data_IF_257264792557
#
_entry.id   IF_257264792557
#
_cell.length_a   1.000
_cell.length_b   1.000
_cell.length_c   1.000
_cell.angle_alpha   90.00
_cell.angle_beta   90.00
_cell.angle_gamma   90.00
#
_symmetry.space_group_name_H-M   'P 1'
#
loop_
_entity.id
_entity.type
_entity.pdbx_description
1 polymer ?
#
# COMPACT_ATOMS: atom_id res chain seq x y z
N UNK A 1 -33.85 27.34 0.94
CA UNK A 1 -33.07 26.31 1.87
C UNK A 1 -31.80 25.84 1.06
N UNK A 2 -30.44 26.16 0.88
CA UNK A 2 -29.53 26.23 0.64
C UNK A 2 -29.07 25.13 0.93
N UNK A 3 -29.35 23.53 0.10
CA UNK A 3 -28.72 22.13 0.14
C UNK A 3 -27.20 22.34 0.65
N UNK A 4 -26.36 22.80 1.22
CA UNK A 4 -25.30 22.68 1.76
C UNK A 4 -24.56 21.26 1.74
N UNK A 5 -24.27 20.61 0.10
CA UNK A 5 -23.49 19.52 -0.03
C UNK A 5 -22.27 19.21 0.56
N UNK A 6 -22.20 18.43 1.87
CA UNK A 6 -21.29 18.44 1.98
C UNK A 6 -19.69 17.76 0.66
N UNK A 7 -18.14 18.51 0.90
CA UNK A 7 -17.74 18.40 -0.21
C UNK A 7 -17.11 17.45 0.34
N UNK A 8 -17.86 15.87 -0.14
CA UNK A 8 -17.10 14.70 0.13
C UNK A 8 -15.94 14.36 -0.46
N UNK A 9 -14.95 15.08 -0.73
CA UNK A 9 -14.16 15.19 -1.67
C UNK A 9 -12.88 15.92 -1.25
N UNK A 10 -12.70 15.91 0.17
CA UNK A 10 -11.83 17.23 0.45
C UNK A 10 -10.15 15.91 1.14
N UNK A 11 -10.41 14.95 0.78
CA UNK A 11 -9.41 13.78 1.22
C UNK A 11 -9.91 12.09 0.72
N UNK A 12 -9.06 11.56 -0.21
CA UNK A 12 -9.09 10.36 0.03
C UNK A 12 -9.90 9.30 0.78
N UNK A 13 -10.35 8.16 0.51
CA UNK A 13 -11.09 7.66 1.67
C UNK A 13 -10.12 6.82 2.47
N UNK A 14 -9.00 6.46 2.02
CA UNK A 14 -8.28 6.33 3.00
C UNK A 14 -7.07 7.60 4.24
N UNK A 15 -7.41 8.89 3.75
CA UNK A 15 -7.04 10.33 4.59
C UNK A 15 -8.10 10.88 4.93
N UNK A 16 -9.43 10.25 5.16
CA UNK A 16 -10.99 10.65 6.15
C UNK A 16 -10.95 10.18 6.68
N UNK A 17 -10.65 11.02 7.71
CA UNK A 17 -10.83 10.58 9.24
C UNK A 17 -12.20 9.88 9.34
N UNK A 18 -12.32 9.01 10.22
CA UNK A 18 -13.58 8.91 10.70
C UNK A 18 -14.09 9.73 11.80
N UNK A 19 -15.67 9.49 12.05
CA UNK A 19 -16.10 10.61 13.05
C UNK A 19 -15.75 10.50 14.08
N UNK A 20 -15.78 11.22 15.41
CA UNK A 20 -14.72 11.04 16.62
C UNK A 20 -15.05 10.24 17.70
N UNK A 21 -15.98 9.70 17.69
CA UNK A 21 -16.65 8.85 18.01
C UNK A 21 -16.74 7.22 17.66
N UNK A 22 -15.64 7.28 16.76
CA UNK A 22 -15.72 6.14 16.08
C UNK A 22 -13.85 5.77 15.66
N UNK A 23 -13.40 6.51 16.19
CA UNK A 23 -11.68 6.05 16.29
C UNK A 23 -11.58 5.17 16.86
N UNK A 24 -10.78 4.14 16.23
CA UNK A 24 -10.13 2.80 16.98
C UNK A 24 -9.48 3.33 17.80
N UNK A 25 -9.64 2.81 19.34
CA UNK A 25 -8.51 2.56 20.54
C UNK A 25 -7.63 1.57 20.87
N UNK A 26 -6.66 1.47 20.57
CA UNK A 26 -5.31 0.49 21.12
C UNK A 26 -5.51 0.08 22.62
N UNK A 27 -4.73 -1.30 23.28
CA UNK A 27 -4.76 -1.08 24.71
C UNK A 27 -3.99 -0.22 25.17
N UNK A 28 -3.32 0.25 24.68
CA UNK A 28 -1.96 1.26 25.24
C UNK A 28 -2.71 2.58 24.78
N UNK A 29 -3.60 3.11 24.42
CA UNK A 29 -4.27 4.63 24.67
C UNK A 29 -4.14 4.68 23.64
N UNK A 30 -3.46 5.01 22.42
CA UNK A 30 -3.07 5.29 20.52
C UNK A 30 -4.83 5.35 20.16
N UNK A 31 -4.66 6.43 19.67
CA UNK A 31 -5.61 6.23 18.36
C UNK A 31 -5.88 6.10 16.99
N UNK A 32 -6.19 5.36 16.28
CA UNK A 32 -6.35 5.73 14.73
C UNK A 32 -7.54 6.11 14.44
N UNK A 33 -7.66 6.99 13.33
CA UNK A 33 -8.35 8.18 12.87
C UNK A 33 -8.93 7.76 11.53
N UNK A 34 -7.89 6.91 10.62
CA UNK A 34 -8.39 6.78 9.16
C UNK A 34 -7.21 5.32 9.25
N UNK A 35 -7.68 4.63 7.40
CA UNK A 35 -6.82 3.93 7.03
C UNK A 35 -5.60 4.25 7.32
N UNK A 36 -4.92 4.99 7.13
CA UNK A 36 -3.61 5.54 6.74
C UNK A 36 -2.97 5.46 8.03
N UNK A 37 -3.68 6.15 8.92
CA UNK A 37 -2.59 6.22 10.38
C UNK A 37 -2.52 4.85 10.91
N UNK A 38 -4.05 3.65 10.07
CA UNK A 38 -3.87 2.36 10.41
C UNK A 38 -2.85 1.30 10.12
N UNK A 39 -2.07 1.79 8.91
CA UNK A 39 -1.42 0.89 8.50
C UNK A 39 0.24 2.11 8.78
N UNK A 40 0.34 3.11 9.13
CA UNK A 40 1.31 3.30 10.32
C UNK A 40 1.63 2.95 11.28
N UNK A 41 0.60 2.38 12.31
CA UNK A 41 -0.10 1.89 13.19
C UNK A 41 1.06 0.45 13.02
N UNK A 42 0.41 0.19 12.20
CA UNK A 42 0.87 -1.88 12.01
C UNK A 42 1.90 -1.59 11.50
N UNK A 43 2.99 -0.95 10.98
CA UNK A 43 4.07 -1.00 10.69
C UNK A 43 4.65 -1.05 11.93
N UNK A 44 4.59 -0.50 13.35
CA UNK A 44 5.29 0.38 14.20
C UNK A 44 5.24 -0.94 15.25
N UNK A 45 4.03 -1.25 15.41
CA UNK A 45 3.28 -1.72 16.27
C UNK A 45 3.77 -2.90 17.04
N UNK A 46 3.87 -3.03 18.85
CA UNK A 46 4.01 -4.63 19.41
C UNK A 46 3.08 -5.62 18.71
N UNK A 47 3.74 -6.67 18.90
CA UNK A 47 2.83 -8.22 18.03
C UNK A 47 2.30 -8.46 19.46
N UNK A 48 2.38 -8.48 20.77
CA UNK A 48 1.38 -8.87 22.00
C UNK A 48 0.42 -7.77 21.38
N UNK A 49 0.44 -6.62 21.59
CA UNK A 49 -0.71 -5.52 21.45
C UNK A 49 -1.50 -5.62 19.88
N UNK A 50 -0.77 -6.21 19.08
CA UNK A 50 -1.28 -6.71 17.65
C UNK A 50 -2.18 -8.07 17.83
N UNK A 51 -1.84 -8.93 18.39
CA UNK A 51 -2.53 -10.23 19.01
C UNK A 51 -3.77 -10.08 19.88
N UNK A 52 -3.81 -8.86 20.43
CA UNK A 52 -5.45 -8.61 21.33
C UNK A 52 -6.39 -8.15 20.47
N UNK A 53 -5.68 -7.23 19.79
CA UNK A 53 -7.19 -6.89 18.63
C UNK A 53 -7.30 -7.71 17.07
N UNK A 54 -6.15 -8.68 17.16
CA UNK A 54 -6.36 -9.58 15.83
C UNK A 54 -5.38 -11.07 16.28
N UNK A 55 -6.77 -12.30 15.82
CA UNK A 55 -6.71 -13.33 16.13
C UNK A 55 -7.38 -14.19 15.90
N UNK A 56 -7.57 -15.62 15.65
CA UNK A 56 -8.44 -16.60 14.80
C UNK A 56 -9.62 -16.12 15.31
N UNK A 57 -10.26 -15.92 16.74
CA UNK A 57 -11.32 -15.38 17.54
C UNK A 57 -11.66 -14.29 17.26
N UNK A 58 -10.80 -13.16 16.88
CA UNK A 58 -11.27 -11.95 17.38
C UNK A 58 -10.89 -10.80 16.03
N UNK A 59 -11.37 -9.98 15.58
CA UNK A 59 -10.93 -9.05 14.49
C UNK A 59 -11.33 -7.80 14.63
N UNK A 60 -11.00 -6.85 15.54
CA UNK A 60 -11.31 -5.77 16.05
C UNK A 60 -11.10 -4.74 14.48
N UNK A 61 -10.12 -4.83 14.02
CA UNK A 61 -9.72 -3.74 13.53
C UNK A 61 -10.58 -4.09 11.89
N UNK A 62 -11.04 -5.07 11.67
CA UNK A 62 -12.21 -5.65 10.37
C UNK A 62 -13.36 -5.31 10.94
N UNK A 63 -13.67 -5.27 11.82
CA UNK A 63 -14.92 -5.16 12.44
C UNK A 63 -15.13 -3.12 12.62
N UNK A 64 -14.12 -2.59 12.87
CA UNK A 64 -13.88 -1.23 12.81
C UNK A 64 -13.79 -0.56 11.28
N UNK A 65 -13.39 -1.07 10.73
CA UNK A 65 -13.25 -1.11 9.19
C UNK A 65 -14.54 -1.39 8.62
N UNK A 66 -15.73 -2.15 8.94
CA UNK A 66 -16.64 -2.40 8.71
C UNK A 66 -17.62 -1.24 8.84
N UNK A 67 -17.49 -0.84 10.57
CA UNK A 67 -18.43 -0.20 11.66
C UNK A 67 -18.45 1.28 11.21
N UNK A 68 -16.73 1.60 11.13
CA UNK A 68 -16.55 3.03 11.25
C UNK A 68 -16.23 3.69 10.18
N UNK A 69 -15.54 2.82 9.18
CA UNK A 69 -15.08 3.48 7.78
C UNK A 69 -15.73 3.10 6.52
N UNK A 70 -16.66 2.34 6.91
CA UNK A 70 -17.86 1.63 5.95
C UNK A 70 -17.53 1.35 4.79
N UNK A 71 -16.27 0.34 5.31
CA UNK A 71 -15.42 -0.97 3.72
C UNK A 71 -15.84 -2.05 4.09
N UNK A 72 -17.01 -2.78 3.61
CA UNK A 72 -17.41 -3.92 3.71
C UNK A 72 -16.29 -4.96 2.84
N UNK A 73 -15.86 -4.71 1.64
CA UNK A 73 -14.99 -5.14 1.07
C UNK A 73 -13.99 -5.36 1.66
N UNK A 74 -13.43 -4.47 2.01
CA UNK A 74 -11.86 -4.33 2.76
C UNK A 74 -12.10 -5.13 4.23
N UNK A 75 -13.19 -4.89 4.98
CA UNK A 75 -13.20 -5.25 6.19
C UNK A 75 -13.14 -7.34 5.63
N UNK A 76 -13.98 -7.65 5.07
CA UNK A 76 -13.69 -8.78 4.35
C UNK A 76 -12.32 -9.31 4.11
N UNK A 77 -11.75 -8.74 3.34
CA UNK A 77 -10.40 -9.04 2.99
C UNK A 77 -9.28 -8.84 4.17
N UNK A 78 -9.58 -8.07 5.45
CA UNK A 78 -8.46 -7.65 6.31
C UNK A 78 -8.73 -8.92 7.60
N UNK A 79 -9.82 -9.58 7.35
CA UNK A 79 -10.30 -10.89 7.67
C UNK A 79 -9.66 -12.11 7.65
N UNK A 80 -9.46 -12.77 6.32
CA UNK A 80 -8.42 -13.43 6.30
C UNK A 80 -6.63 -13.25 6.39
N UNK A 81 -6.51 -12.49 7.59
CA UNK A 81 -4.84 -12.21 7.52
C UNK A 81 -4.93 -12.06 8.83
N UNK A 82 -4.45 -12.42 9.48
CA UNK A 82 -4.18 -12.60 11.24
C UNK A 82 -2.57 -12.08 11.76
N UNK A 83 -1.92 -11.93 10.52
CA UNK A 83 -0.30 -11.61 10.65
C UNK A 83 -0.04 -9.76 9.97
N UNK A 84 0.52 -9.04 10.96
CA UNK A 84 0.72 -7.94 10.71
C UNK A 84 1.09 -7.31 8.73
N UNK A 85 1.93 -7.92 8.39
CA UNK A 85 2.01 -8.13 6.74
C UNK A 85 1.12 -8.16 6.39
N UNK A 86 -0.33 -9.15 6.39
CA UNK A 86 -0.80 -9.76 5.54
C UNK A 86 -2.29 -8.40 5.36
N UNK A 87 -2.28 -8.19 6.70
CA UNK A 87 -3.15 -6.74 6.58
C UNK A 87 -2.49 -5.37 6.28
N UNK A 88 -1.47 -5.08 6.34
CA UNK A 88 -0.84 -3.90 5.75
C UNK A 88 -0.85 -4.09 4.08
N UNK A 89 -0.45 -5.51 4.08
CA UNK A 89 -0.66 -5.31 2.23
C UNK A 89 -2.59 -5.36 1.97
N UNK A 90 -2.98 -5.80 2.59
CA UNK A 90 -4.43 -5.88 2.15
C UNK A 90 -4.67 -4.34 2.57
N UNK A 91 -4.11 -3.25 3.46
CA UNK A 91 -4.78 -1.84 3.62
C UNK A 91 -4.04 -0.90 2.35
N UNK A 92 -3.07 -1.59 1.72
CA UNK A 92 -2.43 -0.81 0.63
C UNK A 92 -2.92 -1.27 -0.81
N UNK A 93 -3.02 -2.70 -0.69
CA UNK A 93 -4.40 -2.90 -2.36
C UNK A 93 -5.81 -2.43 -2.34
N UNK A 94 -6.46 -1.78 -0.86
CA UNK A 94 -7.27 -1.27 -0.89
C UNK A 94 -7.24 0.53 -1.60
N UNK A 95 -5.86 1.13 -0.45
CA UNK A 95 -5.42 2.61 -1.21
C UNK A 95 -5.58 2.56 -2.62
N UNK A 96 -4.36 1.02 -2.88
CA UNK A 96 -4.92 1.74 -4.80
C UNK A 96 -5.72 1.37 -5.52
N UNK A 97 -6.52 0.05 -5.38
CA UNK A 97 -8.06 0.66 -5.62
C UNK A 97 -9.01 1.40 -5.39
N UNK A 98 -8.65 2.69 -4.40
CA UNK A 98 -9.28 3.69 -4.19
C UNK A 98 -9.20 4.97 -4.74
N UNK A 99 -8.13 4.53 -5.54
CA UNK A 99 -6.81 6.08 -5.98
C UNK A 99 -8.16 5.96 -7.63
N UNK A 100 -8.37 6.79 -7.31
CA UNK A 100 -9.72 6.95 -9.00
C UNK A 100 -8.54 7.88 -9.50
N UNK A 101 -7.62 6.87 -9.87
CA UNK A 101 -6.67 7.12 -11.09
C UNK A 101 -7.02 7.79 -12.18
N UNK A 102 -6.67 8.27 -12.74
CA UNK A 102 -7.07 8.79 -14.36
C UNK A 102 -6.11 7.94 -15.49
N UNK A 103 -7.36 7.78 -16.57
CA UNK A 103 -6.35 6.60 -17.45
C UNK A 103 -5.21 7.50 -17.87
N UNK A 104 -5.07 8.50 -18.05
CA UNK A 104 -3.56 8.90 -18.70
C UNK A 104 -2.63 8.91 -17.53
N UNK A 105 -2.99 8.82 -16.42
CA UNK A 105 -1.81 8.87 -14.85
C UNK A 105 -1.19 7.09 -14.95
N UNK A 106 -2.27 6.70 -15.21
CA UNK A 106 -2.25 4.99 -15.09
C UNK A 106 -1.30 4.68 -16.18
N UNK A 107 -1.44 5.31 -17.65
CA UNK A 107 -0.71 4.99 -19.12
C UNK A 107 0.78 5.46 -18.90
N UNK A 108 0.79 6.87 -18.11
CA UNK A 108 2.11 7.28 -18.00
C UNK A 108 3.44 6.43 -17.19
N UNK A 109 2.70 6.04 -16.18
CA UNK A 109 3.11 5.72 -14.91
C UNK A 109 3.30 3.90 -15.47
N UNK A 110 2.73 3.26 -16.50
CA UNK A 110 3.41 2.07 -17.22
C UNK A 110 4.23 2.58 -18.32
N UNK A 111 4.57 3.53 -18.88
CA UNK A 111 5.00 3.60 -19.64
C UNK A 111 6.66 2.98 -19.74
N UNK A 112 7.68 2.69 -20.30
CA UNK A 112 8.93 3.01 -20.18
C UNK A 112 9.67 4.42 -19.99
N UNK A 113 10.52 4.38 -19.43
CA UNK A 113 11.48 5.30 -18.54
C UNK A 113 12.84 5.33 -19.27
N UNK A 114 13.82 6.49 -19.65
CA UNK A 114 14.88 6.85 -20.43
C UNK A 114 16.04 6.15 -19.25
N UNK A 115 15.77 6.53 -18.03
CA UNK A 115 16.65 6.25 -16.99
C UNK A 115 16.42 5.06 -16.45
N UNK A 116 17.59 3.85 -16.79
CA UNK A 116 17.17 2.30 -16.79
C UNK A 116 17.79 2.47 -15.41
N UNK A 117 17.05 1.51 -14.53
CA UNK A 117 17.64 1.07 -13.18
C UNK A 117 18.50 -0.25 -13.29
N UNK A 118 19.72 -0.62 -12.71
CA UNK A 118 20.45 -1.94 -12.91
C UNK A 118 20.84 -2.52 -11.34
N UNK A 119 20.78 -3.30 -11.50
CA UNK A 119 20.53 -4.45 -10.43
C UNK A 119 22.09 -4.95 -10.55
N UNK A 120 22.63 -5.49 -8.86
CA UNK A 120 23.99 -5.59 -8.71
C UNK A 120 24.52 -7.11 -10.03
N UNK A 121 23.39 -8.04 -10.23
CA UNK A 121 23.96 -9.05 -11.08
C UNK A 121 23.75 -8.83 -13.06
N UNK A 122 23.71 -7.11 -12.88
CA UNK A 122 23.98 -6.67 -14.10
C UNK A 122 22.42 -6.79 -15.19
N UNK A 123 21.25 -6.81 -14.55
CA UNK A 123 19.58 -6.81 -15.29
C UNK A 123 19.64 -5.58 -15.26
N UNK A 124 18.83 -5.09 -16.22
CA UNK A 124 18.47 -3.57 -15.84
C UNK A 124 16.57 -3.44 -16.62
N UNK A 125 16.25 -3.08 -15.96
CA UNK A 125 14.79 -2.30 -15.72
C UNK A 125 14.36 -1.15 -16.12
N UNK A 126 13.40 -0.73 -17.15
CA UNK A 126 13.09 0.58 -17.55
C UNK A 126 11.25 0.58 -17.51
N UNK A 127 10.86 -0.09 -17.12
CA UNK A 127 9.14 -0.51 -17.10
C UNK A 127 8.95 -0.84 -15.49
N UNK A 128 7.59 -0.44 -14.97
CA UNK A 128 7.14 -1.50 -13.88
C UNK A 128 7.13 -2.74 -14.32
N UNK A 129 7.02 -3.48 -15.51
CA UNK A 129 6.31 -4.38 -15.95
C UNK A 129 7.58 -4.94 -16.09
N UNK A 130 8.76 -4.65 -16.66
CA UNK A 130 10.54 -4.95 -16.73
C UNK A 130 10.90 -5.25 -14.88
N UNK A 131 10.32 -4.52 -14.14
CA UNK A 131 10.92 -4.57 -12.96
C UNK A 131 10.15 -5.86 -12.25
N UNK A 132 8.58 -5.93 -12.81
CA UNK A 132 8.00 -6.96 -11.90
C UNK A 132 9.08 -8.52 -12.25
N UNK A 133 8.98 -8.42 -13.81
CA UNK A 133 9.37 -9.74 -14.51
C UNK A 133 10.98 -10.05 -13.68
N UNK A 134 11.63 -9.09 -13.70
CA UNK A 134 12.98 -9.00 -13.10
C UNK A 134 13.00 -10.16 -11.81
N UNK A 135 12.20 -9.20 -11.36
CA UNK A 135 12.10 -9.68 -9.36
C UNK A 135 11.87 -10.95 -9.29
N UNK A 136 10.73 -11.08 -10.21
CA UNK A 136 10.50 -12.47 -10.49
C UNK A 136 11.33 -14.07 -10.16
N UNK A 137 12.68 -13.18 -11.17
CA UNK A 137 13.50 -14.13 -11.68
C UNK A 137 15.06 -14.17 -10.68
N UNK A 138 15.46 -12.77 -10.53
CA UNK A 138 16.47 -12.70 -10.04
C UNK A 138 16.78 -13.34 -8.64
N UNK A 139 18.05 -13.43 -7.72
CA UNK A 139 18.52 -13.93 -6.35
C UNK A 139 18.11 -12.68 -5.39
N UNK A 140 17.99 -13.26 -4.31
CA UNK A 140 17.74 -12.35 -3.03
C UNK A 140 19.37 -11.50 -2.82
N UNK A 141 20.30 -11.81 -3.18
CA UNK A 141 21.72 -11.54 -3.02
C UNK A 141 21.97 -10.43 -3.97
N UNK A 142 21.18 -10.67 -5.58
CA UNK A 142 21.30 -9.43 -6.35
C UNK A 142 20.47 -7.92 -5.92
N UNK A 143 19.56 -7.91 -4.72
CA UNK A 143 18.45 -7.55 -4.51
C UNK A 143 18.96 -6.82 -3.23
N UNK A 144 19.39 -7.19 -2.29
CA UNK A 144 19.96 -7.40 -0.83
C UNK A 144 21.03 -5.78 -0.85
N UNK A 145 21.67 -5.11 -1.98
CA UNK A 145 22.63 -4.45 -1.98
C UNK A 145 21.66 -3.06 -2.20
N UNK A 146 20.25 -2.94 -2.83
CA UNK A 146 19.34 -2.03 -3.38
C UNK A 146 18.46 -1.77 -2.39
N UNK A 147 18.30 -2.82 -1.12
CA UNK A 147 17.64 -2.33 0.02
C UNK A 147 18.32 -1.67 1.16
N UNK A 148 19.59 -1.83 1.52
CA UNK A 148 20.60 -1.40 2.47
C UNK A 148 20.02 0.19 2.70
N UNK A 149 19.69 1.23 1.67
CA UNK A 149 19.22 2.37 1.85
C UNK A 149 17.99 3.21 2.14
N UNK A 150 17.80 4.16 2.56
CA UNK A 150 16.69 4.53 3.18
C UNK A 150 16.74 6.24 2.17
N UNK A 151 15.36 6.25 1.31
CA UNK A 151 14.39 4.84 0.99
C UNK A 151 15.33 4.64 -0.15
N UNK A 152 15.06 2.75 -0.20
CA UNK A 152 15.81 1.61 -1.02
C UNK A 152 15.44 2.46 -2.33
N UNK A 153 16.79 1.86 -3.28
CA UNK A 153 17.25 2.39 -4.52
C UNK A 153 16.19 1.95 -5.41
N UNK A 154 15.03 1.50 -5.18
CA UNK A 154 14.35 0.90 -6.56
C UNK A 154 12.99 1.68 -6.02
N UNK A 155 12.29 1.97 -5.27
CA UNK A 155 11.63 3.11 -4.59
C UNK A 155 12.12 4.27 -4.94
N UNK A 156 13.39 4.78 -4.62
CA UNK A 156 13.62 6.24 -5.27
C UNK A 156 14.01 5.87 -6.98
N UNK A 157 13.92 4.83 -7.54
CA UNK A 157 13.84 5.14 -9.29
C UNK A 157 12.12 5.18 -9.33
N UNK A 158 11.35 4.17 -8.99
CA UNK A 158 10.16 4.37 -9.36
C UNK A 158 9.38 6.18 -8.79
N UNK A 159 10.01 6.72 -7.49
CA UNK A 159 9.63 8.33 -7.45
C UNK A 159 10.31 8.80 -8.53
N UNK A 160 11.89 8.85 -8.71
CA UNK A 160 12.02 9.70 -9.45
C UNK A 160 11.87 9.39 -11.51
N UNK A 161 12.05 8.40 -11.60
CA UNK A 161 11.69 8.06 -12.57
C UNK A 161 10.38 7.79 -13.91
N UNK A 162 9.86 7.29 -12.89
CA UNK A 162 8.93 6.69 -12.85
C UNK A 162 7.50 7.90 -12.65
N UNK A 163 8.18 8.42 -11.61
CA UNK A 163 7.11 9.51 -10.86
C UNK A 163 5.78 8.62 -10.10
N UNK A 164 5.76 7.74 -9.80
CA UNK A 164 4.05 6.73 -9.07
C UNK A 164 5.02 6.86 -7.90
N UNK A 165 4.92 7.88 -6.82
CA UNK A 165 4.93 8.10 -6.12
C UNK A 165 4.51 6.97 -4.44
N UNK A 166 2.68 7.11 -4.95
CA UNK A 166 1.86 5.40 -4.07
C UNK A 166 2.87 4.48 -4.23
N UNK A 167 3.37 3.96 -5.31
CA UNK A 167 4.12 2.61 -4.99
C UNK A 167 5.14 3.04 -4.78
N UNK A 168 6.04 3.71 -5.03
CA UNK A 168 7.60 4.11 -4.34
C UNK A 168 7.70 3.97 -2.88
N UNK A 169 6.72 4.80 -2.17
CA UNK A 169 6.12 4.46 -0.84
C UNK A 169 6.03 3.03 -0.16
N UNK A 170 5.43 2.13 -1.01
CA UNK A 170 4.90 0.99 -0.28
C UNK A 170 6.46 0.30 -0.57
N UNK A 171 7.08 0.24 -1.48
CA UNK A 171 8.59 -0.09 -2.58
C UNK A 171 9.56 0.33 -1.06
N UNK A 172 9.70 1.34 -0.42
CA UNK A 172 10.46 2.10 0.57
C UNK A 172 10.70 1.21 1.58
N UNK A 173 9.16 0.48 2.22
CA UNK A 173 8.76 0.11 3.44
C UNK A 173 9.31 -1.82 2.80
N UNK A 174 9.91 -2.10 1.62
CA UNK A 174 9.75 -3.70 1.50
C UNK A 174 11.53 -4.25 1.69
N UNK A 175 11.52 -5.23 2.35
CA UNK A 175 12.30 -5.45 3.44
C UNK A 175 13.14 -7.16 2.57
N UNK A 176 12.70 -6.97 1.86
CA UNK A 176 13.17 -8.14 0.58
C UNK A 176 12.55 -8.19 -0.91
N UNK A 177 13.02 -9.08 -1.55
CA UNK A 177 12.25 -9.60 -3.17
C UNK A 177 11.16 -9.32 -3.61
N UNK A 178 10.60 -10.64 -2.39
CA UNK A 178 9.35 -11.15 -2.41
C UNK A 178 8.52 -10.04 -2.26
N UNK A 179 8.64 -9.22 -1.24
CA UNK A 179 7.99 -8.06 -0.81
C UNK A 179 7.59 -7.09 -2.08
N UNK A 180 9.08 -6.66 -2.98
CA UNK A 180 9.00 -6.13 -4.00
C UNK A 180 7.89 -5.97 -4.96
N UNK A 181 8.52 -7.47 -5.03
CA UNK A 181 7.80 -8.41 -6.41
C UNK A 181 6.29 -8.13 -6.17
N UNK A 182 5.26 -8.32 -4.90
CA UNK A 182 4.38 -8.48 -4.49
C UNK A 182 3.44 -7.19 -4.71
N UNK A 183 4.35 -6.27 -4.22
CA UNK A 183 3.95 -4.95 -4.26
C UNK A 183 3.82 -4.30 -5.54
N UNK A 184 5.09 -4.56 -6.53
CA UNK A 184 5.01 -4.24 -8.28
C UNK A 184 3.85 -5.12 -8.94
N UNK A 185 3.37 -6.17 -8.35
CA UNK A 185 2.56 -7.08 -9.29
C UNK A 185 1.42 -6.60 -8.91
N UNK A 186 0.90 -6.27 -7.62
CA UNK A 186 -0.37 -6.22 -7.76
C UNK A 186 -0.69 -4.27 -8.06
N UNK A 187 0.28 -3.18 -7.85
CA UNK A 187 0.46 -2.34 -8.78
C UNK A 187 -0.11 -2.32 -10.07
N UNK A 188 0.62 -3.29 -10.79
CA UNK A 188 0.67 -3.19 -12.32
C UNK A 188 -1.04 -3.78 -12.45
N UNK A 189 -1.67 -4.38 -11.70
CA UNK A 189 -2.72 -4.91 -12.07
C UNK A 189 -3.61 -3.83 -11.29
N UNK A 190 -3.80 -2.87 -11.01
CA UNK A 190 -4.36 -1.71 -10.32
C UNK A 190 -4.36 -0.93 -11.97
N UNK A 191 -2.90 -0.25 -12.49
CA UNK A 191 -3.00 0.29 -13.40
C UNK A 191 -3.32 -0.03 -14.72
N UNK A 192 -3.74 -1.17 -15.22
CA UNK A 192 -3.97 -2.08 -16.09
C UNK A 192 -5.78 -2.11 -16.14
N UNK A 193 -5.85 -1.57 -14.85
CA UNK A 193 -7.41 -1.98 -14.30
C UNK A 193 -7.90 -0.29 -14.66
N UNK A 194 -7.36 0.71 -13.94
CA UNK A 194 -7.70 2.16 -14.34
C UNK A 194 -7.75 2.35 -15.65
N UNK A 195 -6.89 1.81 -16.81
CA UNK A 195 -6.93 2.17 -18.57
C UNK A 195 -8.17 1.46 -19.02
N UNK A 196 -8.83 0.82 -18.23
CA UNK A 196 -10.21 0.35 -18.59
C UNK A 196 -11.83 0.91 -18.56
N UNK A 197 -11.28 2.01 -16.94
CA UNK A 197 -12.45 2.78 -16.85
C UNK A 197 -12.70 4.05 -17.32
#
# INVERSE_FOLDING_TARGET
MITVIPRRYDAPKWQANVPTGQVFKLNNGQLIHNLFELKQVLSSIDETLLQSHVNPEQHDLAAWVLYSVGDPALSEELKKNHHRWGLIVTLERQLMRTLNLPPFVAARWLAPVTAVFIFSSGESVNSLDSLKNVLNQISDAAVEPHLDRVPNDIAKWVNDEIGDYPLAEILADSSNRLQLYNAVSDHLTMLQDALKS
#
